data_IF_511236899714
#
_entry.id   IF_511236899714
#
_cell.length_a   1.000
_cell.length_b   1.000
_cell.length_c   1.000
_cell.angle_alpha   90.00
_cell.angle_beta   90.00
_cell.angle_gamma   90.00
#
_symmetry.space_group_name_H-M   'P 1'
#
loop_
_entity.id
_entity.type
_entity.pdbx_description
1 polymer ?
#
# COMPACT_ATOMS: atom_id res chain seq x y z
N UNK A 1 18.13 -53.57 -1.88
CA UNK A 1 16.83 -54.09 -1.70
C UNK A 1 15.83 -52.88 -1.21
N UNK A 2 15.98 -50.95 -1.04
CA UNK A 2 15.93 -50.25 -0.74
C UNK A 2 15.18 -49.79 -2.16
N UNK A 3 15.96 -49.92 -3.21
CA UNK A 3 15.72 -49.16 -4.49
C UNK A 3 14.38 -50.05 -4.82
N UNK A 4 14.12 -51.35 -4.62
CA UNK A 4 13.20 -51.88 -5.48
C UNK A 4 11.93 -51.72 -4.29
N UNK A 5 11.96 -51.51 -3.28
CA UNK A 5 10.56 -50.59 -2.17
C UNK A 5 10.19 -49.23 -2.92
N UNK A 6 10.91 -48.63 -3.14
CA UNK A 6 11.22 -47.11 -3.63
C UNK A 6 9.81 -47.42 -5.18
N UNK A 7 10.49 -48.19 -6.31
CA UNK A 7 9.97 -48.18 -7.40
C UNK A 7 8.29 -48.88 -7.09
N UNK A 8 7.86 -49.90 -6.04
CA UNK A 8 6.96 -50.30 -5.89
C UNK A 8 6.10 -49.32 -5.28
N UNK A 9 6.25 -48.61 -4.66
CA UNK A 9 5.61 -47.37 -3.88
C UNK A 9 4.82 -46.12 -5.13
N UNK A 10 6.01 -45.99 -5.64
CA UNK A 10 5.91 -45.32 -6.73
C UNK A 10 4.68 -45.35 -8.38
N UNK A 11 4.48 -46.85 -8.18
CA UNK A 11 4.04 -47.81 -8.98
C UNK A 11 2.40 -47.66 -8.57
N UNK A 12 2.08 -47.80 -7.23
CA UNK A 12 0.76 -47.77 -7.04
C UNK A 12 0.55 -45.93 -6.40
N UNK A 13 1.12 -45.35 -6.30
CA UNK A 13 1.18 -43.91 -6.28
C UNK A 13 0.43 -43.45 -7.64
N UNK A 14 1.07 -43.69 -8.52
CA UNK A 14 0.53 -43.41 -10.25
C UNK A 14 -0.65 -44.34 -10.75
N UNK A 15 -0.91 -45.62 -9.87
CA UNK A 15 -2.00 -46.21 -10.14
C UNK A 15 -3.30 -45.62 -9.29
N UNK A 16 -3.49 -44.87 -8.06
CA UNK A 16 -4.38 -44.41 -7.50
C UNK A 16 -4.58 -43.11 -8.37
N UNK A 17 -3.30 -42.50 -8.52
CA UNK A 17 -3.75 -40.67 -9.15
C UNK A 17 -4.85 -41.16 -10.58
N UNK A 18 -4.87 -42.50 -11.35
CA UNK A 18 -5.31 -42.24 -12.34
C UNK A 18 -6.42 -42.73 -12.48
N UNK A 19 -6.78 -43.89 -11.25
CA UNK A 19 -8.09 -44.14 -10.90
C UNK A 19 -8.98 -43.17 -10.26
N UNK A 20 -8.60 -41.90 -9.76
CA UNK A 20 -9.21 -40.64 -9.24
C UNK A 20 -9.36 -39.86 -10.43
N UNK A 21 -8.16 -39.56 -11.24
CA UNK A 21 -8.89 -38.90 -12.51
C UNK A 21 -9.64 -38.80 -13.30
N UNK A 22 -10.11 -40.43 -13.38
CA UNK A 22 -11.14 -41.14 -13.62
C UNK A 22 -12.45 -40.94 -13.38
N UNK A 23 -12.56 -40.85 -12.16
CA UNK A 23 -13.21 -40.89 -11.43
C UNK A 23 -14.04 -39.47 -11.82
N UNK A 24 -13.59 -38.20 -11.47
CA UNK A 24 -14.03 -36.82 -11.95
C UNK A 24 -14.09 -36.72 -12.67
N UNK A 25 -13.81 -37.33 -14.36
CA UNK A 25 -14.30 -37.33 -15.54
C UNK A 25 -15.59 -37.70 -15.93
N UNK A 26 -15.96 -38.77 -14.78
CA UNK A 26 -17.10 -39.41 -15.56
C UNK A 26 -18.79 -38.94 -14.44
N UNK A 27 -18.20 -38.30 -13.57
CA UNK A 27 -19.38 -37.67 -12.89
C UNK A 27 -19.58 -36.03 -13.59
N UNK A 28 -20.55 -36.36 -14.82
CA UNK A 28 -20.88 -35.19 -15.57
C UNK A 28 -20.46 -33.42 -15.25
N UNK A 29 -20.20 -32.84 -15.72
CA UNK A 29 -20.24 -30.95 -15.38
C UNK A 29 -20.97 -30.68 -16.07
N UNK A 30 -22.48 -31.16 -15.05
CA UNK A 30 -23.32 -30.20 -15.46
C UNK A 30 -23.04 -28.20 -15.25
N UNK A 31 -23.05 -27.97 -16.95
CA UNK A 31 -22.64 -26.17 -16.43
C UNK A 31 -23.51 -25.48 -15.19
N UNK A 32 -22.12 -25.18 -14.37
CA UNK A 32 -22.80 -24.55 -13.26
C UNK A 32 -23.16 -23.12 -13.88
N UNK A 33 -24.29 -22.78 -13.75
CA UNK A 33 -25.11 -21.68 -13.63
C UNK A 33 -24.33 -20.60 -13.39
N UNK A 34 -23.56 -18.93 -14.21
CA UNK A 34 -23.02 -17.92 -13.27
C UNK A 34 -23.80 -17.67 -12.26
N UNK A 35 -23.53 -18.18 -11.14
CA UNK A 35 -23.64 -17.79 -9.37
C UNK A 35 -22.86 -16.20 -9.86
N UNK A 36 -22.88 -15.00 -10.15
CA UNK A 36 -22.43 -13.96 -9.80
C UNK A 36 -22.05 -14.13 -8.39
N UNK A 37 -20.84 -13.76 -7.64
CA UNK A 37 -20.47 -13.67 -6.82
C UNK A 37 -21.15 -12.58 -6.36
N UNK A 38 -22.16 -12.47 -4.62
CA UNK A 38 -22.43 -11.37 -4.58
C UNK A 38 -21.29 -10.17 -4.62
N UNK A 39 -21.43 -9.21 -5.19
CA UNK A 39 -20.40 -8.29 -5.44
C UNK A 39 -20.54 -7.65 -4.40
N UNK A 40 -19.85 -7.60 -3.32
CA UNK A 40 -20.03 -6.38 -2.27
C UNK A 40 -19.76 -5.14 -2.02
N UNK A 41 -20.35 -4.76 -3.18
CA UNK A 41 -20.15 -2.87 -3.03
C UNK A 41 -19.94 -2.52 -1.91
N UNK A 42 -18.71 -2.43 -1.31
CA UNK A 42 -18.47 -1.73 -0.36
C UNK A 42 -19.22 -0.27 -0.70
N UNK A 43 -20.24 0.42 0.21
CA UNK A 43 -20.79 1.58 -0.43
C UNK A 43 -19.83 2.74 -0.93
N UNK A 44 -19.78 3.35 -2.15
CA UNK A 44 -19.00 4.46 -2.53
C UNK A 44 -18.67 5.15 -1.53
N UNK A 45 -17.88 5.41 -0.87
CA UNK A 45 -17.50 6.54 0.15
C UNK A 45 -17.42 7.56 -0.20
N UNK A 46 -17.65 8.63 0.27
CA UNK A 46 -18.33 10.22 -0.80
C UNK A 46 -16.46 10.47 -0.57
N UNK A 47 -16.00 11.37 -1.35
CA UNK A 47 -15.00 11.72 -1.24
C UNK A 47 -14.18 12.55 0.57
N UNK A 48 -15.54 13.09 0.80
CA UNK A 48 -15.17 13.88 2.69
C UNK A 48 -15.10 12.83 3.50
N UNK A 49 -15.87 11.28 3.02
CA UNK A 49 -14.76 9.98 3.79
C UNK A 49 -13.84 10.24 3.93
N UNK A 50 -13.57 9.46 2.53
CA UNK A 50 -12.44 9.02 2.21
C UNK A 50 -11.44 10.37 2.35
N UNK A 51 -11.62 11.55 2.38
CA UNK A 51 -10.32 12.57 2.89
C UNK A 51 -10.70 12.86 4.48
N UNK A 52 -11.83 12.30 4.98
CA UNK A 52 -11.26 12.27 6.51
C UNK A 52 -10.84 10.70 7.52
N UNK A 53 -11.08 9.78 6.48
CA UNK A 53 -10.11 8.61 6.56
C UNK A 53 -8.25 8.92 6.43
N UNK A 54 -7.56 9.68 5.26
CA UNK A 54 -6.75 10.33 4.87
C UNK A 54 -6.47 11.08 6.93
N UNK A 55 -7.35 12.17 6.83
CA UNK A 55 -6.88 12.75 8.36
C UNK A 55 -6.90 12.37 9.60
N UNK A 56 -7.74 11.12 9.38
CA UNK A 56 -7.46 9.80 10.74
C UNK A 56 -6.31 9.43 10.85
N UNK A 57 -5.67 8.62 9.40
CA UNK A 57 -4.36 8.16 9.34
C UNK A 57 -3.14 8.77 9.65
N UNK A 58 -3.58 10.22 9.64
CA UNK A 58 -2.48 11.20 9.56
C UNK A 58 -2.02 11.61 11.19
N UNK A 59 -3.29 12.10 11.91
CA UNK A 59 -3.36 12.44 12.82
C UNK A 59 -2.71 11.18 14.15
N UNK A 60 -3.09 9.80 13.69
CA UNK A 60 -2.96 8.72 15.09
C UNK A 60 -1.16 8.62 14.07
N UNK A 61 -0.40 8.62 13.31
CA UNK A 61 0.69 8.99 12.63
C UNK A 61 1.54 10.07 13.61
N UNK A 62 1.40 11.19 13.91
CA UNK A 62 1.06 12.31 14.15
C UNK A 62 1.51 11.95 15.91
N UNK A 63 0.03 11.46 16.45
CA UNK A 63 0.60 10.99 18.14
C UNK A 63 1.27 10.07 18.27
N UNK A 64 1.61 8.97 17.35
CA UNK A 64 2.40 7.99 17.38
C UNK A 64 3.93 8.53 17.47
N UNK A 65 4.27 9.86 16.83
CA UNK A 65 5.44 9.75 16.92
C UNK A 65 6.20 10.74 18.00
N UNK A 66 5.33 11.15 18.73
CA UNK A 66 4.76 12.29 20.01
C UNK A 66 5.02 10.93 21.31
N UNK A 67 4.50 10.34 21.30
CA UNK A 67 4.77 9.07 21.89
C UNK A 67 5.83 8.75 22.30
N UNK A 68 6.75 8.35 21.34
CA UNK A 68 7.96 7.75 21.15
C UNK A 68 8.83 9.15 21.80
N UNK A 69 9.89 8.66 23.13
CA UNK A 69 10.53 9.74 23.54
C UNK A 69 11.75 9.52 22.99
N UNK A 70 12.34 8.70 22.31
CA UNK A 70 13.65 8.48 21.40
C UNK A 70 13.58 9.09 20.15
N UNK A 71 12.21 9.76 19.76
CA UNK A 71 12.06 10.18 17.68
C UNK A 71 12.53 11.55 18.04
N UNK A 72 13.17 11.58 17.24
CA UNK A 72 14.11 12.99 17.27
C UNK A 72 13.12 13.91 16.91
N UNK A 73 13.26 15.57 17.49
CA UNK A 73 12.12 16.40 16.93
C UNK A 73 12.64 16.70 15.52
N UNK A 74 13.78 17.19 15.14
CA UNK A 74 13.73 16.99 13.86
C UNK A 74 12.88 16.52 12.90
N UNK A 75 13.73 14.59 12.89
CA UNK A 75 12.45 14.27 12.10
C UNK A 75 10.57 14.19 12.46
N UNK A 76 10.41 14.76 13.72
CA UNK A 76 8.87 14.97 13.82
C UNK A 76 8.22 15.89 13.11
N UNK A 77 9.53 16.87 12.90
CA UNK A 77 9.05 18.18 11.98
C UNK A 77 9.19 17.88 10.80
N UNK A 78 9.88 17.57 10.24
CA UNK A 78 10.21 16.81 8.74
C UNK A 78 8.82 16.16 8.43
N UNK A 79 8.40 14.94 9.12
CA UNK A 79 7.10 14.40 8.98
C UNK A 79 5.54 15.13 9.44
N UNK A 80 5.95 16.44 9.97
CA UNK A 80 5.08 17.45 9.86
C UNK A 80 5.00 18.20 9.01
N UNK A 81 5.74 18.79 8.48
CA UNK A 81 5.78 19.40 7.15
C UNK A 81 4.92 18.71 5.93
N UNK A 82 5.34 17.27 5.26
CA UNK A 82 4.64 16.52 5.10
C UNK A 82 2.99 16.26 5.65
N UNK A 83 2.51 16.02 6.33
CA UNK A 83 1.02 15.92 6.91
C UNK A 83 0.35 17.43 6.58
N UNK A 84 1.32 18.28 6.89
CA UNK A 84 0.21 20.13 6.50
C UNK A 84 0.33 20.05 4.82
N UNK A 85 1.04 19.57 4.08
CA UNK A 85 1.36 19.62 2.66
C UNK A 85 0.05 18.59 2.55
N UNK A 86 0.00 17.64 2.74
CA UNK A 86 -1.14 16.42 2.52
C UNK A 86 -2.40 16.47 2.70
N UNK A 87 -2.59 17.75 3.61
CA UNK A 87 -3.76 18.21 4.46
C UNK A 87 -4.34 19.26 3.13
N UNK A 88 -3.27 19.71 2.35
CA UNK A 88 -3.44 20.65 1.59
C UNK A 88 -3.72 20.24 -0.12
N UNK A 89 -2.89 19.48 0.06
CA UNK A 89 -2.81 18.83 -1.59
C UNK A 89 -4.04 18.13 -1.71
N UNK A 90 -4.20 17.16 -1.02
CA UNK A 90 -5.20 16.11 -1.42
C UNK A 90 -6.55 16.20 -1.42
N UNK A 91 -7.25 17.11 -0.74
CA UNK A 91 -8.40 17.80 -0.85
C UNK A 91 -8.93 18.54 -2.31
N UNK A 92 -7.71 19.50 -2.21
CA UNK A 92 -7.80 20.13 -3.74
C UNK A 92 -7.74 19.23 -5.33
N UNK A 93 -6.96 17.65 -5.17
CA UNK A 93 -6.65 16.77 -6.14
C UNK A 93 -7.87 16.10 -6.14
N UNK A 94 -8.86 15.81 -5.09
CA UNK A 94 -10.02 15.04 -5.19
C UNK A 94 -11.37 16.16 -5.44
N UNK A 95 -11.03 17.01 -5.53
CA UNK A 95 -12.26 18.09 -5.99
C UNK A 95 -11.61 18.36 -7.63
N UNK A 96 -10.43 18.84 -7.80
CA UNK A 96 -10.36 19.09 -9.25
C UNK A 96 -9.68 18.06 -10.02
N UNK A 97 -9.10 16.84 -9.53
CA UNK A 97 -8.77 15.93 -10.33
C UNK A 97 -9.03 14.33 -9.81
N UNK A 98 -10.21 14.27 -9.56
CA UNK A 98 -10.19 13.04 -8.83
C UNK A 98 -10.41 11.50 -9.86
N UNK A 99 -9.86 11.97 -11.25
CA UNK A 99 -9.67 10.61 -12.06
C UNK A 99 -8.08 10.24 -12.18
N UNK A 100 -7.37 11.08 -11.69
CA UNK A 100 -5.83 11.18 -12.31
C UNK A 100 -5.21 10.53 -10.93
N UNK A 101 -4.20 9.62 -11.84
CA UNK A 101 -3.67 8.74 -10.94
C UNK A 101 -2.62 9.39 -9.86
N UNK A 102 -2.08 10.50 -10.18
CA UNK A 102 -1.46 11.03 -9.17
C UNK A 102 -2.47 11.35 -7.77
N UNK A 103 -3.84 11.64 -7.93
CA UNK A 103 -4.72 11.99 -6.81
C UNK A 103 -4.93 10.57 -6.29
N UNK A 104 -4.45 9.57 -7.02
CA UNK A 104 -4.55 8.09 -5.71
C UNK A 104 -3.46 8.01 -5.39
N UNK A 105 -2.25 8.04 -5.91
CA UNK A 105 -1.12 8.16 -5.33
C UNK A 105 -0.83 9.02 -4.00
N UNK A 106 -1.55 10.30 -3.90
CA UNK A 106 -1.29 10.93 -3.39
C UNK A 106 -2.27 10.45 -1.93
N UNK A 107 -3.23 10.17 -2.43
CA UNK A 107 -4.32 9.44 -0.94
C UNK A 107 -3.83 8.09 -0.81
N UNK A 108 -3.03 7.76 -1.48
CA UNK A 108 -2.30 6.21 -0.92
C UNK A 108 -1.21 6.64 -0.08
N UNK A 109 -0.35 7.47 0.01
CA UNK A 109 0.45 8.33 0.62
C UNK A 109 0.11 8.57 2.06
N UNK A 110 -0.72 9.46 1.96
CA UNK A 110 -1.68 10.29 3.72
C UNK A 110 -2.33 8.82 3.85
N UNK A 111 -2.94 8.20 3.40
CA UNK A 111 -4.09 6.72 4.25
C UNK A 111 -2.76 5.54 4.90
N UNK A 112 -1.95 5.07 3.64
CA UNK A 112 -0.95 4.08 4.03
C UNK A 112 0.79 4.43 4.47
N UNK A 113 1.00 5.28 3.19
CA UNK A 113 2.61 5.19 3.53
C UNK A 113 3.02 5.55 4.47
N UNK A 114 2.98 6.78 4.49
CA UNK A 114 3.55 7.78 5.67
C UNK A 114 3.82 6.84 7.02
N UNK A 115 2.78 6.35 7.04
CA UNK A 115 1.86 5.79 8.49
C UNK A 115 2.80 4.31 8.53
N UNK A 116 3.07 3.83 7.63
CA UNK A 116 4.16 2.46 7.75
C UNK A 116 5.02 2.36 7.54
N UNK A 117 5.74 3.60 7.03
CA UNK A 117 7.26 3.81 6.58
C UNK A 117 7.73 3.90 8.37
N UNK A 118 6.97 5.15 8.70
CA UNK A 118 7.58 6.33 10.32
C UNK A 118 7.12 4.64 11.19
N UNK A 119 5.82 3.91 11.17
CA UNK A 119 5.73 3.37 12.38
C UNK A 119 6.74 2.05 11.72
N UNK A 120 7.34 1.24 10.51
CA UNK A 120 7.87 0.12 10.99
C UNK A 120 9.39 0.34 11.54
N UNK A 121 9.61 1.97 11.47
CA UNK A 121 10.66 2.57 11.97
C UNK A 121 11.12 2.53 13.47
N UNK A 122 9.64 3.28 13.69
CA UNK A 122 9.55 3.03 15.35
C UNK A 122 9.00 1.57 16.14
N UNK A 123 8.87 0.39 15.16
CA UNK A 123 9.07 -1.02 15.51
C UNK A 123 10.05 -1.14 16.03
N UNK A 124 11.24 -0.68 15.48
CA UNK A 124 12.91 -1.30 15.46
C UNK A 124 13.24 -1.29 16.70
N UNK A 125 14.09 -1.89 17.27
CA UNK A 125 14.89 -1.47 18.19
C UNK A 125 15.83 0.05 18.61
N UNK A 126 16.13 0.34 19.66
CA UNK A 126 16.79 1.48 19.66
C UNK A 126 18.36 1.35 18.41
N UNK A 127 18.89 0.21 18.49
CA UNK A 127 20.28 0.20 17.84
C UNK A 127 19.75 -0.07 16.64
N UNK A 128 19.03 -1.00 16.29
CA UNK A 128 18.29 -1.60 14.91
C UNK A 128 18.19 0.15 14.28
N UNK A 129 17.45 0.87 14.96
CA UNK A 129 16.86 2.60 14.24
C UNK A 129 18.42 3.64 13.89
N UNK A 130 19.42 3.27 14.99
CA UNK A 130 20.63 4.03 14.81
C UNK A 130 21.50 3.74 13.26
N UNK A 131 21.55 2.26 13.28
CA UNK A 131 21.86 1.63 12.20
C UNK A 131 20.94 2.16 10.76
N UNK A 132 19.60 2.03 10.40
CA UNK A 132 18.96 2.43 9.28
C UNK A 132 18.31 4.16 9.33
N UNK A 133 19.03 4.92 10.29
CA UNK A 133 18.39 6.42 10.70
C UNK A 133 18.82 7.00 9.10
N UNK A 134 20.10 6.73 8.27
CA UNK A 134 20.03 7.58 7.46
C UNK A 134 19.11 6.80 6.19
N UNK A 135 18.59 5.93 6.07
CA UNK A 135 17.84 5.21 5.23
C UNK A 135 16.60 5.42 5.27
N UNK A 136 16.20 5.88 6.68
CA UNK A 136 15.35 6.18 7.45
C UNK A 136 14.53 7.95 6.58
N UNK A 137 15.58 8.50 6.82
CA UNK A 137 16.11 9.89 6.72
C UNK A 137 15.50 10.56 5.29
N UNK A 138 16.12 9.39 3.99
CA UNK A 138 16.34 9.40 2.86
C UNK A 138 14.88 9.29 2.34
N UNK A 139 14.20 8.18 3.10
CA UNK A 139 12.72 8.17 2.49
C UNK A 139 11.93 8.91 3.08
N UNK A 140 11.72 9.93 4.12
CA UNK A 140 11.02 10.43 4.82
C UNK A 140 11.27 12.34 3.79
N UNK A 141 12.63 12.24 3.64
CA UNK A 141 13.23 13.42 2.39
C UNK A 141 12.19 12.93 1.16
N UNK A 142 12.22 12.00 0.76
CA UNK A 142 11.81 11.61 -0.77
C UNK A 142 10.09 12.36 -0.68
N UNK A 143 9.67 11.55 0.99
CA UNK A 143 8.15 11.67 0.72
C UNK A 143 7.74 13.01 0.68
N UNK A 144 8.53 14.23 1.76
CA UNK A 144 8.48 15.74 1.43
C UNK A 144 8.80 16.54 0.32
N UNK A 145 9.67 15.61 -0.57
CA UNK A 145 9.95 16.09 -2.18
C UNK A 145 8.91 16.28 -2.57
N UNK A 146 7.75 15.10 -2.75
CA UNK A 146 6.82 14.32 -3.53
C UNK A 146 5.78 15.14 -3.20
N UNK A 147 5.43 14.85 -1.88
CA UNK A 147 3.95 16.20 -1.01
C UNK A 147 4.32 17.53 -1.36
N UNK A 148 5.53 18.49 -1.10
CA UNK A 148 5.82 19.64 -1.65
C UNK A 148 5.58 19.75 -3.33
N UNK A 149 6.59 18.78 -3.64
CA UNK A 149 6.24 18.92 -5.58
C UNK A 149 5.35 18.98 -6.29
N UNK A 150 3.70 18.05 -4.96
CA UNK A 150 3.00 17.30 -5.84
C UNK A 150 1.56 19.10 -4.99
N UNK A 151 1.86 19.53 -4.29
CA UNK A 151 1.37 20.96 -3.93
C UNK A 151 1.57 21.87 -4.96
N UNK A 152 2.79 22.07 -5.59
CA UNK A 152 2.91 23.00 -6.32
C UNK A 152 2.50 23.09 -7.83
N UNK A 153 2.75 21.63 -8.43
CA UNK A 153 1.94 20.86 -9.37
C UNK A 153 0.35 21.52 -9.63
N UNK A 154 -0.31 21.53 -8.23
CA UNK A 154 -1.25 22.03 -7.92
C UNK A 154 -1.94 23.33 -8.03
N UNK A 155 -1.51 23.64 -7.08
CA UNK A 155 -1.24 25.56 -7.35
C UNK A 155 -1.04 26.16 -8.59
N UNK A 156 0.12 25.57 -9.47
CA UNK A 156 0.17 26.18 -10.42
C UNK A 156 -0.36 25.31 -11.85
N UNK A 157 -1.18 24.68 -11.28
CA UNK A 157 -1.64 23.99 -12.45
C UNK A 157 -0.94 23.58 -13.61
N UNK A 158 0.27 22.87 -13.28
CA UNK A 158 0.86 22.03 -14.18
C UNK A 158 0.64 20.65 -14.31
N UNK A 159 -0.87 20.34 -14.92
CA UNK A 159 -1.36 19.09 -15.37
C UNK A 159 -0.34 18.52 -16.35
N UNK A 160 0.55 18.74 -16.44
CA UNK A 160 1.99 18.26 -18.25
C UNK A 160 2.20 17.48 -16.99
N UNK A 161 2.42 17.80 -15.46
CA UNK A 161 3.82 17.23 -14.94
C UNK A 161 2.67 15.84 -13.95
N UNK A 162 1.90 15.30 -13.65
CA UNK A 162 0.91 14.82 -13.17
C UNK A 162 1.19 12.97 -13.75
N UNK A 163 1.28 12.53 -14.93
CA UNK A 163 1.57 11.34 -14.97
C UNK A 163 3.05 11.06 -14.33
N UNK A 164 3.70 11.85 -15.14
CA UNK A 164 5.05 11.63 -14.47
C UNK A 164 5.37 11.88 -13.11
N UNK A 165 4.85 12.21 -12.00
CA UNK A 165 4.43 12.21 -10.54
C UNK A 165 4.19 11.24 -10.24
N UNK A 166 3.03 10.84 -10.96
CA UNK A 166 2.10 9.35 -10.72
C UNK A 166 2.76 8.42 -10.61
N UNK A 167 3.71 8.16 -12.08
CA UNK A 167 4.45 7.06 -12.32
C UNK A 167 5.71 7.38 -11.03
N UNK A 168 6.55 8.34 -10.53
CA UNK A 168 7.80 8.20 -10.05
C UNK A 168 6.85 7.48 -8.69
N UNK A 169 5.39 7.86 -7.92
CA UNK A 169 5.23 7.67 -6.83
C UNK A 169 4.83 6.06 -6.58
N UNK A 170 4.36 5.64 -8.09
CA UNK A 170 3.93 4.17 -8.19
C UNK A 170 5.20 3.39 -7.90
N UNK A 171 6.01 3.86 -8.82
CA UNK A 171 7.78 3.20 -9.19
C UNK A 171 8.39 3.44 -7.40
N UNK A 172 8.73 4.40 -6.99
CA UNK A 172 8.94 4.46 -5.58
C UNK A 172 8.23 3.92 -4.04
N UNK A 173 7.45 3.61 -4.46
CA UNK A 173 6.08 3.52 -2.99
C UNK A 173 4.77 2.32 -3.35
N UNK A 174 5.50 1.36 -4.49
CA UNK A 174 4.55 0.56 -4.40
C UNK A 174 4.18 -0.74 -3.33
#
# INVERSE_FOLDING_TARGET
MTIIIVAVIFLIALMGFGLLMKRFRADGIKPAEKQEAPSVQSPLKSPEDEFQDILDSLLRLNLMIRKDPNFSKEMTLKIEEIIDDLKVVTPAMMERYPGESLTYEIKKIGLTHLHKTVKEFLDMSIQSRQNQLETFQKTIQSLHDVSHRSRDIVENNETAEFKTMAHFLAGKFS
#
